data_IF_969029114106
#
_entry.id   IF_969029114106
#
_cell.length_a   1.000
_cell.length_b   1.000
_cell.length_c   1.000
_cell.angle_alpha   90.00
_cell.angle_beta   90.00
_cell.angle_gamma   90.00
#
_symmetry.space_group_name_H-M   'P 1'
#
loop_
_entity.id
_entity.type
_entity.pdbx_description
1 polymer ?
#
# COMPACT_ATOMS: atom_id res chain seq x y z
N UNK A 1 -6.87 0.25 26.39
CA UNK A 1 -7.16 1.32 25.85
C UNK A 1 -5.75 2.32 25.09
N UNK A 2 -5.13 3.35 25.44
CA UNK A 2 -4.10 3.91 25.22
C UNK A 2 -2.73 3.30 24.37
N UNK A 3 -2.43 1.71 24.35
CA UNK A 3 -1.63 1.19 23.68
C UNK A 3 -2.24 0.17 22.99
N UNK A 4 -3.99 0.43 22.38
CA UNK A 4 -4.56 -0.45 21.54
C UNK A 4 -4.71 1.08 20.40
N UNK A 5 -4.87 2.13 21.32
CA UNK A 5 -4.99 3.67 20.17
C UNK A 5 -3.47 3.93 19.72
N UNK A 6 -2.73 3.56 20.19
CA UNK A 6 -1.14 3.36 19.69
C UNK A 6 -0.98 2.53 18.59
N UNK A 7 -1.46 1.30 18.81
CA UNK A 7 -1.17 0.56 18.12
C UNK A 7 -2.13 0.55 16.14
N UNK A 8 -3.49 1.26 16.52
CA UNK A 8 -4.29 1.49 15.07
C UNK A 8 -3.34 2.76 14.92
N UNK A 9 -2.86 3.82 15.31
CA UNK A 9 -2.45 4.76 14.82
C UNK A 9 -1.02 4.26 14.08
N UNK A 10 -0.10 3.36 14.50
CA UNK A 10 1.11 2.65 13.93
C UNK A 10 0.54 2.18 12.01
N UNK A 11 -1.01 1.13 12.73
CA UNK A 11 -1.12 0.48 11.02
C UNK A 11 -1.78 1.77 9.80
N UNK A 12 -2.50 3.01 10.57
CA UNK A 12 -2.62 3.88 10.13
C UNK A 12 -1.92 4.48 8.88
N UNK A 13 -0.35 4.87 10.18
CA UNK A 13 0.56 5.23 9.42
C UNK A 13 1.02 4.43 8.14
N UNK A 14 1.51 2.80 8.42
CA UNK A 14 2.03 1.90 7.66
C UNK A 14 1.27 2.04 6.53
N UNK A 15 -0.30 2.44 6.33
CA UNK A 15 -0.96 1.92 5.39
C UNK A 15 -0.83 3.74 4.28
N UNK A 16 -1.01 4.47 5.41
CA UNK A 16 -0.35 5.71 4.56
C UNK A 16 1.00 5.86 3.54
N UNK A 17 1.66 5.10 4.03
CA UNK A 17 3.31 4.77 3.95
C UNK A 17 3.06 3.72 2.51
N UNK A 18 2.12 3.14 2.87
CA UNK A 18 2.02 2.09 1.28
C UNK A 18 1.54 2.62 0.29
N UNK A 19 0.39 3.60 0.85
CA UNK A 19 0.11 4.23 -0.30
C UNK A 19 0.41 5.03 -1.03
N UNK A 20 1.52 6.01 -0.77
CA UNK A 20 2.41 6.43 -1.17
C UNK A 20 3.75 6.13 -2.29
N UNK A 21 4.22 4.49 -1.82
CA UNK A 21 4.93 3.63 -2.31
C UNK A 21 4.24 3.16 -3.71
N UNK A 22 2.70 2.88 -3.47
CA UNK A 22 1.98 2.39 -4.71
C UNK A 22 1.65 3.65 -5.63
N UNK A 23 1.53 4.99 -5.32
CA UNK A 23 1.19 5.94 -6.17
C UNK A 23 2.65 6.45 -6.61
N UNK A 24 3.88 6.25 -6.01
CA UNK A 24 5.36 6.09 -6.29
C UNK A 24 5.89 5.57 -7.63
N UNK A 25 5.31 4.39 -7.42
CA UNK A 25 5.13 3.07 -8.25
C UNK A 25 4.62 3.24 -9.87
N UNK A 26 3.39 3.93 -9.45
CA UNK A 26 2.77 4.16 -10.74
C UNK A 26 3.31 5.30 -11.52
N UNK A 27 3.56 6.78 -11.02
CA UNK A 27 3.91 7.18 -11.63
C UNK A 27 5.22 7.02 -12.59
N UNK A 28 6.15 6.41 -11.78
CA UNK A 28 7.38 5.95 -12.28
C UNK A 28 7.03 5.02 -13.73
N UNK A 29 6.17 4.24 -13.55
CA UNK A 29 5.58 3.73 -14.58
C UNK A 29 5.17 4.00 -15.76
N UNK A 30 4.30 4.88 -15.45
CA UNK A 30 3.52 5.86 -16.39
C UNK A 30 4.74 7.13 -17.33
N UNK A 31 5.53 7.69 -16.49
CA UNK A 31 6.68 8.39 -17.08
C UNK A 31 7.47 7.81 -17.72
N UNK A 32 8.34 6.14 -17.30
CA UNK A 32 8.57 5.24 -18.13
C UNK A 32 8.04 5.25 -19.37
N UNK A 33 6.80 4.63 -19.20
CA UNK A 33 5.91 4.03 -20.31
C UNK A 33 5.88 5.17 -21.68
N UNK A 34 6.22 6.04 -21.03
CA UNK A 34 6.08 6.94 -22.03
C UNK A 34 6.87 7.57 -23.22
N UNK A 35 8.42 7.27 -22.47
CA UNK A 35 9.77 7.53 -23.10
C UNK A 35 9.74 6.04 -24.16
N UNK A 36 9.27 4.98 -23.72
CA UNK A 36 9.05 3.63 -24.51
C UNK A 36 8.51 3.63 -25.49
N UNK A 37 7.34 4.69 -25.62
CA UNK A 37 6.72 4.69 -26.91
C UNK A 37 6.93 5.48 -27.91
N UNK A 38 7.83 6.76 -27.60
CA UNK A 38 8.27 7.61 -28.24
C UNK A 38 10.03 7.10 -28.61
N UNK A 39 10.96 6.71 -28.10
CA UNK A 39 12.25 6.29 -28.58
C UNK A 39 12.24 5.62 -29.91
N UNK A 40 11.18 4.58 -29.86
CA UNK A 40 11.42 3.56 -31.49
C UNK A 40 11.60 4.28 -32.75
N UNK A 41 10.86 5.46 -32.36
CA UNK A 41 10.38 6.41 -33.41
C UNK A 41 12.03 6.64 -33.80
N UNK A 42 12.63 7.63 -32.86
CA UNK A 42 13.99 8.56 -32.93
C UNK A 42 15.15 8.01 -33.03
N UNK A 43 15.26 6.35 -32.07
CA UNK A 43 16.59 5.95 -31.77
C UNK A 43 16.13 4.48 -32.27
N UNK A 44 17.08 3.90 -33.51
CA UNK A 44 16.71 2.71 -33.90
C UNK A 44 18.66 2.21 -33.92
N UNK A 45 18.06 0.91 -33.74
CA UNK A 45 19.71 -0.10 -33.64
C UNK A 45 19.52 -0.54 -32.50
N UNK A 46 20.27 -1.72 -32.82
CA UNK A 46 20.99 -2.61 -31.61
C UNK A 46 21.01 -2.35 -29.95
N UNK A 47 21.39 -0.96 -29.84
CA UNK A 47 21.32 0.21 -29.02
C UNK A 47 20.06 0.06 -27.79
N UNK A 48 19.45 0.35 -28.85
CA UNK A 48 17.56 0.59 -28.34
C UNK A 48 17.05 -0.87 -28.28
N UNK A 49 17.13 -1.65 -28.85
CA UNK A 49 16.48 -2.75 -28.64
C UNK A 49 17.08 -3.17 -27.28
N UNK A 50 18.60 -3.50 -27.04
CA UNK A 50 19.14 -3.75 -25.83
C UNK A 50 18.18 -2.96 -24.60
N UNK A 51 18.17 -1.57 -24.31
CA UNK A 51 17.44 -0.67 -23.71
C UNK A 51 16.06 -1.35 -23.72
N UNK A 52 15.11 -1.67 -24.42
CA UNK A 52 13.69 -2.16 -24.28
C UNK A 52 13.68 -3.37 -24.06
N UNK A 53 14.67 -4.13 -23.89
CA UNK A 53 14.63 -5.38 -22.98
C UNK A 53 14.81 -5.45 -21.51
N UNK A 54 16.01 -4.22 -21.29
CA UNK A 54 16.12 -4.05 -19.79
C UNK A 54 14.74 -3.41 -19.32
N UNK A 55 14.60 -2.20 -20.02
CA UNK A 55 13.22 -1.43 -19.80
C UNK A 55 11.80 -2.47 -19.37
N UNK A 56 11.64 -3.69 -20.07
CA UNK A 56 10.57 -4.55 -20.00
C UNK A 56 10.97 -5.00 -19.05
N UNK A 57 12.49 -5.38 -18.44
CA UNK A 57 12.71 -6.18 -17.34
C UNK A 57 12.36 -5.49 -16.05
N UNK A 58 12.23 -3.90 -15.89
CA UNK A 58 12.44 -3.00 -15.24
C UNK A 58 11.16 -3.04 -14.85
N UNK A 59 10.12 -3.07 -15.77
CA UNK A 59 8.76 -2.17 -15.63
C UNK A 59 8.01 -3.78 -15.32
N UNK A 60 7.91 -5.02 -15.51
CA UNK A 60 7.66 -5.97 -14.80
C UNK A 60 8.23 -6.31 -13.39
N UNK A 61 9.19 -5.81 -13.08
CA UNK A 61 9.73 -5.59 -11.36
C UNK A 61 8.78 -4.69 -10.61
N UNK A 62 8.62 -3.58 -11.55
CA UNK A 62 7.52 -2.38 -10.39
C UNK A 62 6.19 -2.58 -10.79
N UNK A 63 6.04 -3.31 -11.50
CA UNK A 63 4.46 -4.09 -11.07
C UNK A 63 4.82 -4.79 -10.05
N UNK A 64 5.82 -5.70 -10.05
CA UNK A 64 5.88 -6.58 -9.05
C UNK A 64 5.91 -6.25 -7.40
N UNK A 65 6.91 -4.65 -7.44
CA UNK A 65 6.64 -4.11 -6.15
C UNK A 65 5.41 -3.33 -5.93
N UNK A 66 4.62 -2.76 -7.11
CA UNK A 66 3.15 -2.47 -7.13
C UNK A 66 2.22 -3.04 -6.04
N UNK A 67 1.99 -4.40 -6.70
CA UNK A 67 1.24 -5.53 -6.17
C UNK A 67 1.58 -5.91 -4.59
N UNK A 68 3.03 -6.10 -4.52
CA UNK A 68 3.37 -6.42 -2.94
C UNK A 68 2.65 -5.61 -2.50
N UNK A 69 3.20 -4.02 -2.47
CA UNK A 69 2.99 -2.66 -1.60
C UNK A 69 1.45 -2.90 -1.45
N UNK A 70 0.41 -2.97 -2.50
CA UNK A 70 -1.03 -3.33 -2.52
C UNK A 70 -1.74 -4.60 -1.54
N UNK A 71 -0.95 -5.88 -1.73
CA UNK A 71 -1.34 -6.55 -0.87
C UNK A 71 -0.94 -6.14 0.79
N UNK A 72 0.01 -5.72 0.88
CA UNK A 72 0.63 -5.43 1.96
C UNK A 72 -0.43 -4.36 3.14
N UNK A 73 -0.82 -3.47 2.20
CA UNK A 73 -1.61 -2.44 2.03
C UNK A 73 -3.25 -2.89 2.43
N UNK A 74 -3.46 -3.65 1.96
CA UNK A 74 -4.51 -5.00 2.38
C UNK A 74 -4.46 -5.22 3.21
N UNK A 75 -3.25 -6.03 4.20
CA UNK A 75 -3.68 -6.61 5.18
C UNK A 75 -3.57 -5.51 6.51
N UNK A 76 -2.92 -4.39 5.64
CA UNK A 76 -3.00 -3.34 7.41
C UNK A 76 -4.05 -2.86 7.59
N UNK A 77 -4.97 -2.53 6.00
CA UNK A 77 -6.23 -2.13 6.46
C UNK A 77 -7.53 -3.36 7.20
N UNK A 78 -7.23 -4.54 6.95
CA UNK A 78 -7.93 -5.73 7.84
C UNK A 78 -7.35 -6.35 9.06
N UNK A 79 -6.01 -5.72 9.67
CA UNK A 79 -5.35 -5.76 10.54
C UNK A 79 -6.13 -4.61 11.65
N UNK A 80 -5.98 -3.16 10.77
CA UNK A 80 -6.72 -1.83 11.57
C UNK A 80 -8.36 -2.45 12.22
N UNK A 81 -9.39 -2.69 10.95
CA UNK A 81 -10.36 -3.03 11.18
C UNK A 81 -10.69 -4.00 12.02
N UNK A 82 -10.21 -5.40 12.42
CA UNK A 82 -10.11 -6.01 13.04
C UNK A 82 -9.56 -5.23 14.67
N UNK A 83 -8.77 -4.77 14.76
CA UNK A 83 -8.47 -3.84 16.08
C UNK A 83 -9.41 -3.10 16.58
N UNK A 84 -9.90 -1.98 15.80
CA UNK A 84 -10.84 -1.31 16.16
C UNK A 84 -12.40 -2.20 16.41
N UNK A 85 -12.83 -2.78 15.79
CA UNK A 85 -13.80 -4.06 16.62
C UNK A 85 -13.64 -4.42 17.37
N UNK A 86 -12.36 -5.06 17.83
CA UNK A 86 -12.31 -5.49 19.22
C UNK A 86 -12.58 -4.61 20.00
N UNK A 87 -11.91 -3.61 19.94
CA UNK A 87 -11.80 -2.25 21.27
C UNK A 87 -13.31 -1.36 21.12
N UNK A 88 -14.31 -1.63 20.34
CA UNK A 88 -15.48 -1.40 20.36
C UNK A 88 -16.32 -2.30 21.15
N UNK A 89 -16.44 -3.79 20.41
CA UNK A 89 -17.04 -4.55 21.26
C UNK A 89 -16.19 -4.73 23.28
N UNK A 90 -15.18 -4.79 23.22
CA UNK A 90 -14.31 -4.39 24.65
C UNK A 90 -15.03 -3.45 25.17
N UNK A 91 -15.17 -1.85 24.92
CA UNK A 91 -15.60 -0.66 25.62
C UNK A 91 -17.24 -1.03 25.94
N UNK A 92 -18.18 -1.39 24.76
CA UNK A 92 -19.70 -1.99 24.84
C UNK A 92 -19.27 -2.89 26.40
N UNK A 93 -18.92 -3.79 25.80
CA UNK A 93 -18.91 -4.65 27.72
C UNK A 93 -19.05 -3.99 28.56
N UNK A 94 -17.60 -3.17 28.84
CA UNK A 94 -17.17 -2.53 30.07
C UNK A 94 -18.40 -1.44 30.15
N UNK A 95 -18.91 -0.96 29.19
CA UNK A 95 -20.31 0.02 30.03
C UNK A 95 -21.75 -0.65 30.05
N UNK A 96 -21.50 -1.87 29.38
CA UNK A 96 -22.67 -2.69 30.38
C UNK A 96 -23.03 -3.12 31.39
N UNK A 97 -21.58 -3.36 31.53
CA UNK A 97 -21.16 -4.18 33.48
C UNK A 97 -21.35 -2.91 34.19
N UNK A 98 -20.47 -2.06 34.07
CA UNK A 98 -20.47 -0.73 34.68
C UNK A 98 -21.94 -0.19 35.00
N UNK A 99 -22.90 0.05 33.92
CA UNK A 99 -23.89 0.33 34.56
C UNK A 99 -25.06 -0.65 34.87
N UNK A 100 -24.49 -2.41 34.84
CA UNK A 100 -25.09 -3.24 35.84
C UNK A 100 -25.05 -3.33 37.32
N UNK A 101 -23.77 -2.70 37.54
CA UNK A 101 -22.72 -2.67 39.28
C UNK A 101 -23.16 -1.53 39.50
N UNK A 102 -23.68 -0.08 38.85
CA UNK A 102 -23.52 1.25 39.36
C UNK A 102 -25.76 1.50 39.57
N UNK A 103 -26.26 0.54 39.32
CA UNK A 103 -27.79 0.30 39.31
C UNK A 103 -28.07 -0.40 40.76
#
# INVERSE_FOLDING_TARGET
MAEQQADTTQLRNLTQTLQSLVEYCEALRAGAGGFAYMLPNEWQGPASQRFMGQFETWAAGAEGMRQAAEALKAQAEAAEAAYSSAIEAETSRWDQLSANLGG
#
